data_IF_635596947730
#
_entry.id   IF_635596947730
#
_cell.length_a   1.000
_cell.length_b   1.000
_cell.length_c   1.000
_cell.angle_alpha   90.00
_cell.angle_beta   90.00
_cell.angle_gamma   90.00
#
_symmetry.space_group_name_H-M   'P 1'
#
loop_
_entity.id
_entity.type
_entity.pdbx_description
1 polymer ?
#
# COMPACT_ATOMS: atom_id res chain seq x y z
N UNK A 1 -25.69 -28.53 34.71
CA UNK A 1 -24.71 -27.98 33.03
C UNK A 1 -23.27 -28.43 33.38
N UNK A 2 -22.64 -29.10 32.35
CA UNK A 2 -21.42 -28.89 32.01
C UNK A 2 -20.54 -27.24 32.25
N UNK A 3 -19.88 -27.09 32.38
CA UNK A 3 -18.82 -25.96 32.56
C UNK A 3 -18.73 -25.59 31.24
N UNK A 4 -18.60 -26.26 30.22
CA UNK A 4 -18.18 -25.84 28.51
C UNK A 4 -19.35 -25.64 27.97
N UNK A 5 -20.63 -26.28 28.56
CA UNK A 5 -22.22 -25.81 27.78
C UNK A 5 -22.34 -24.57 28.51
N UNK A 6 -22.12 -24.30 29.74
CA UNK A 6 -22.17 -22.31 30.03
C UNK A 6 -21.28 -21.38 29.43
N UNK A 7 -20.36 -21.88 29.00
CA UNK A 7 -19.26 -21.58 28.07
C UNK A 7 -19.92 -21.56 26.64
N UNK A 8 -20.27 -22.38 26.01
CA UNK A 8 -20.40 -22.75 24.74
C UNK A 8 -22.11 -21.53 24.52
N UNK A 9 -23.06 -20.96 25.32
CA UNK A 9 -24.23 -20.52 25.78
C UNK A 9 -23.95 -18.98 25.90
N UNK A 10 -22.91 -18.68 26.70
CA UNK A 10 -22.17 -17.33 27.08
C UNK A 10 -21.64 -16.61 25.45
N UNK A 11 -20.53 -17.45 24.76
CA UNK A 11 -20.30 -17.56 23.70
C UNK A 11 -21.75 -17.29 22.31
N UNK A 12 -22.08 -18.18 21.91
CA UNK A 12 -22.98 -17.96 21.42
C UNK A 12 -24.24 -16.69 21.69
N UNK A 13 -24.20 -16.32 23.00
CA UNK A 13 -25.05 -14.85 23.44
C UNK A 13 -24.41 -13.76 22.72
N UNK A 14 -22.62 -13.53 23.07
CA UNK A 14 -21.74 -12.71 22.31
C UNK A 14 -21.90 -12.54 21.46
N UNK A 15 -22.22 -13.57 20.60
CA UNK A 15 -21.63 -13.67 18.98
C UNK A 15 -23.00 -13.79 18.44
N UNK A 16 -24.15 -13.84 18.41
CA UNK A 16 -25.80 -13.32 17.94
C UNK A 16 -25.92 -11.78 18.52
N UNK A 17 -24.91 -11.19 19.61
CA UNK A 17 -25.45 -9.71 19.74
C UNK A 17 -23.84 -8.65 18.86
N UNK A 18 -23.41 -9.63 18.32
CA UNK A 18 -22.51 -8.75 17.80
C UNK A 18 -23.42 -7.76 16.24
N UNK A 19 -22.47 -6.93 16.08
CA UNK A 19 -23.07 -5.85 15.29
C UNK A 19 -21.58 -5.98 13.98
N UNK A 20 -22.04 -6.24 12.56
CA UNK A 20 -21.10 -6.39 11.89
C UNK A 20 -20.49 -5.49 11.53
N UNK A 21 -21.42 -4.07 11.66
CA UNK A 21 -20.85 -2.70 11.40
C UNK A 21 -19.65 -2.27 11.96
N UNK A 22 -19.66 -2.66 13.76
CA UNK A 22 -19.24 -1.86 14.99
C UNK A 22 -18.11 -3.41 15.39
N UNK A 23 -17.04 -3.86 14.17
CA UNK A 23 -16.00 -4.72 14.79
C UNK A 23 -14.92 -4.74 15.85
N UNK A 24 -14.71 -2.94 15.94
CA UNK A 24 -13.81 -2.70 17.17
C UNK A 24 -14.28 -3.12 18.59
N UNK A 25 -15.42 -4.03 19.03
CA UNK A 25 -15.89 -4.37 20.03
C UNK A 25 -15.22 -6.10 20.70
N UNK A 26 -14.37 -5.99 19.59
CA UNK A 26 -13.52 -7.67 20.08
C UNK A 26 -13.09 -7.67 21.37
N UNK A 27 -12.85 -7.16 21.98
CA UNK A 27 -12.18 -7.61 23.39
C UNK A 27 -13.21 -8.39 24.71
N UNK A 28 -14.44 -8.69 23.84
CA UNK A 28 -15.31 -9.04 24.99
C UNK A 28 -15.21 -10.52 24.81
N UNK A 29 -14.37 -10.93 23.28
CA UNK A 29 -14.61 -12.26 22.90
C UNK A 29 -12.98 -13.08 23.54
N UNK A 30 -12.19 -12.56 24.31
CA UNK A 30 -11.63 -13.30 24.73
C UNK A 30 -11.84 -14.11 25.98
N UNK A 31 -11.01 -15.21 26.46
CA UNK A 31 -11.04 -16.23 27.09
C UNK A 31 -10.69 -15.79 28.72
N UNK A 32 -10.43 -14.44 28.94
CA UNK A 32 -10.21 -13.01 30.18
C UNK A 32 -11.65 -13.01 30.41
N UNK A 33 -12.68 -12.52 29.31
CA UNK A 33 -13.67 -11.26 29.52
C UNK A 33 -14.55 -12.58 29.69
N UNK A 34 -14.75 -13.69 28.69
CA UNK A 34 -15.65 -14.54 28.94
C UNK A 34 -15.51 -15.16 30.60
N UNK A 35 -14.47 -15.18 30.70
CA UNK A 35 -14.09 -15.56 32.33
C UNK A 35 -14.78 -14.57 33.32
N UNK A 36 -14.26 -13.72 33.58
CA UNK A 36 -14.77 -12.24 33.94
C UNK A 36 -16.41 -12.32 34.11
N UNK A 37 -17.22 -12.59 32.76
CA UNK A 37 -18.63 -12.89 32.89
C UNK A 37 -19.50 -13.90 33.59
N UNK A 38 -18.72 -15.34 33.07
CA UNK A 38 -19.22 -16.24 34.06
C UNK A 38 -18.23 -16.97 35.54
N UNK A 39 -17.92 -15.43 36.12
CA UNK A 39 -16.68 -15.91 37.14
C UNK A 39 -15.86 -17.54 37.48
N UNK A 40 -15.36 -17.41 36.01
CA UNK A 40 -14.78 -18.41 35.39
C UNK A 40 -12.95 -18.20 35.63
N UNK A 41 -12.00 -18.64 35.72
CA UNK A 41 -10.88 -18.78 36.28
C UNK A 41 -10.29 -18.82 34.16
N UNK A 42 -9.65 -17.97 33.83
CA UNK A 42 -9.02 -17.90 32.57
C UNK A 42 -8.71 -18.79 31.82
N UNK A 43 -7.35 -19.26 32.84
CA UNK A 43 -6.73 -20.84 32.05
C UNK A 43 -8.02 -21.96 32.19
N UNK A 44 -9.63 -22.17 32.66
CA UNK A 44 -10.08 -23.02 32.74
C UNK A 44 -10.79 -22.69 31.35
N UNK A 45 -11.51 -21.56 31.07
CA UNK A 45 -11.85 -20.95 29.85
C UNK A 45 -11.69 -20.87 28.61
N UNK A 46 -10.00 -20.92 28.63
CA UNK A 46 -9.09 -20.60 27.15
C UNK A 46 -8.85 -22.49 27.03
N UNK A 47 -8.26 -23.40 27.78
CA UNK A 47 -9.18 -25.09 27.63
C UNK A 47 -10.06 -25.09 27.20
N UNK A 48 -11.36 -24.89 27.77
CA UNK A 48 -12.31 -24.95 27.38
C UNK A 48 -12.73 -24.45 25.39
N UNK A 49 -12.98 -23.20 25.84
CA UNK A 49 -12.94 -22.71 24.52
C UNK A 49 -11.84 -23.29 23.16
N UNK A 50 -10.58 -23.66 23.41
CA UNK A 50 -9.83 -24.37 22.35
C UNK A 50 -10.17 -25.96 22.33
N UNK A 51 -11.16 -26.62 23.09
CA UNK A 51 -11.73 -27.64 23.18
C UNK A 51 -12.91 -27.67 22.02
N UNK A 52 -14.10 -26.41 22.16
CA UNK A 52 -15.16 -25.92 21.24
C UNK A 52 -14.42 -25.95 19.91
N UNK A 53 -13.33 -24.98 19.55
CA UNK A 53 -12.72 -24.80 18.53
C UNK A 53 -12.38 -25.93 17.76
N UNK A 54 -11.53 -27.26 18.58
CA UNK A 54 -11.55 -28.56 18.30
C UNK A 54 -12.10 -29.36 17.95
N UNK A 55 -13.87 -29.23 18.25
CA UNK A 55 -14.83 -30.09 18.30
C UNK A 55 -15.43 -29.27 16.96
N UNK A 56 -14.99 -28.26 16.26
CA UNK A 56 -15.74 -27.41 15.49
C UNK A 56 -17.16 -26.30 15.66
N UNK A 57 -17.22 -26.58 17.07
CA UNK A 57 -18.71 -25.23 17.63
C UNK A 57 -18.13 -23.96 17.60
N UNK A 58 -16.57 -23.73 17.86
CA UNK A 58 -16.11 -22.36 17.87
C UNK A 58 -15.08 -22.00 16.69
N UNK A 59 -15.21 -21.01 16.32
CA UNK A 59 -14.00 -20.01 15.35
C UNK A 59 -13.00 -19.63 16.34
N UNK A 60 -11.87 -19.60 15.89
CA UNK A 60 -10.83 -18.55 16.20
C UNK A 60 -9.75 -17.77 15.52
N UNK A 61 -9.46 -16.61 16.50
CA UNK A 61 -8.63 -15.82 15.82
C UNK A 61 -6.93 -16.66 15.69
N UNK A 62 -6.10 -15.77 14.76
CA UNK A 62 -4.90 -16.11 14.61
C UNK A 62 -4.14 -14.79 15.20
N UNK A 63 -3.52 -14.60 16.33
CA UNK A 63 -3.30 -13.52 17.13
C UNK A 63 -3.14 -13.36 18.47
N UNK A 64 -2.39 -12.12 19.34
CA UNK A 64 -2.50 -12.14 20.55
C UNK A 64 -3.18 -10.31 20.28
N UNK A 65 -4.31 -10.45 21.52
CA UNK A 65 -4.83 -11.41 21.73
C UNK A 65 -5.66 -12.39 21.39
N UNK A 66 -6.10 -13.50 21.71
CA UNK A 66 -6.92 -14.65 20.78
C UNK A 66 -8.27 -14.36 21.50
N UNK A 67 -9.23 -14.62 19.98
CA UNK A 67 -10.42 -14.38 19.87
C UNK A 67 -11.03 -15.40 19.98
N UNK A 68 -12.54 -15.86 20.17
CA UNK A 68 -13.38 -16.60 19.91
C UNK A 68 -14.42 -16.86 19.84
N UNK A 69 -15.54 -17.23 18.61
CA UNK A 69 -16.64 -16.64 18.56
C UNK A 69 -17.72 -17.89 18.24
N UNK A 70 -18.67 -18.37 18.16
CA UNK A 70 -19.52 -19.38 18.13
C UNK A 70 -20.25 -19.41 16.59
N UNK A 71 -19.37 -20.58 16.76
CA UNK A 71 -19.62 -21.01 14.67
C UNK A 71 -21.24 -20.97 14.15
N UNK A 72 -22.21 -21.92 14.57
CA UNK A 72 -23.36 -21.56 14.26
C UNK A 72 -23.98 -20.54 14.12
N UNK A 73 -23.79 -19.55 15.28
CA UNK A 73 -24.32 -17.94 15.73
C UNK A 73 -23.35 -16.93 14.58
N UNK A 74 -22.16 -17.65 14.26
CA UNK A 74 -21.66 -17.14 12.98
C UNK A 74 -22.25 -17.21 11.98
N UNK A 75 -22.34 -18.36 11.42
CA UNK A 75 -22.85 -19.00 10.29
C UNK A 75 -24.37 -18.19 9.50
N UNK A 76 -25.55 -17.80 10.87
CA UNK A 76 -26.62 -17.46 11.10
C UNK A 76 -26.21 -15.61 10.70
N UNK A 77 -25.25 -15.27 11.41
CA UNK A 77 -24.79 -13.72 11.14
C UNK A 77 -24.83 -13.83 9.57
N UNK A 78 -23.92 -14.31 9.00
CA UNK A 78 -22.86 -14.33 7.55
C UNK A 78 -24.29 -15.05 6.85
N UNK A 79 -25.15 -15.14 6.87
CA UNK A 79 -25.93 -16.26 6.23
C UNK A 79 -25.57 -17.45 5.52
N UNK A 80 -24.02 -17.66 5.62
CA UNK A 80 -23.58 -19.62 4.94
C UNK A 80 -22.99 -20.16 6.04
N UNK A 81 -23.08 -21.27 5.34
CA UNK A 81 -21.89 -22.44 5.94
C UNK A 81 -20.26 -21.74 6.35
N UNK A 82 -19.96 -21.84 7.33
CA UNK A 82 -18.05 -21.77 6.91
C UNK A 82 -17.57 -23.23 6.79
N UNK A 83 -16.55 -23.00 6.02
CA UNK A 83 -15.82 -24.41 5.82
C UNK A 83 -14.58 -24.93 7.21
N UNK A 84 -14.39 -25.60 7.21
CA UNK A 84 -13.66 -26.28 8.30
C UNK A 84 -12.03 -25.13 8.59
N UNK A 85 -11.25 -24.72 7.23
CA UNK A 85 -10.32 -24.01 7.01
C UNK A 85 -10.65 -22.42 7.50
N UNK A 86 -11.99 -22.38 7.64
CA UNK A 86 -12.73 -20.81 7.81
C UNK A 86 -12.64 -20.84 9.71
N UNK A 87 -12.65 -21.80 10.17
CA UNK A 87 -12.92 -21.66 11.78
C UNK A 87 -11.50 -21.38 12.22
N UNK A 88 -10.48 -21.12 11.57
CA UNK A 88 -9.08 -20.23 12.13
C UNK A 88 -8.61 -19.16 11.62
N UNK A 89 -8.84 -18.07 11.55
CA UNK A 89 -9.20 -16.82 10.94
C UNK A 89 -8.13 -15.84 11.24
N UNK A 90 -7.77 -14.33 10.94
CA UNK A 90 -6.95 -13.30 11.66
C UNK A 90 -8.14 -12.29 11.95
N UNK A 91 -8.72 -12.14 11.83
CA UNK A 91 -9.99 -11.31 12.16
C UNK A 91 -11.25 -11.53 11.83
N UNK A 92 -12.45 -11.10 12.31
CA UNK A 92 -13.60 -11.43 12.06
C UNK A 92 -14.03 -10.65 10.60
N UNK A 93 -13.41 -10.06 10.24
CA UNK A 93 -13.64 -9.13 8.72
C UNK A 93 -13.39 -10.25 7.47
N UNK A 94 -12.30 -11.33 8.33
CA UNK A 94 -11.78 -12.05 6.71
C UNK A 94 -13.00 -13.29 6.89
N UNK A 95 -14.34 -12.86 7.87
CA UNK A 95 -15.32 -14.15 7.49
C UNK A 95 -16.67 -13.43 7.29
N UNK A 96 -16.87 -12.02 6.67
CA UNK A 96 -17.50 -11.44 6.49
C UNK A 96 -17.22 -11.86 4.81
N UNK A 97 -18.59 -12.46 4.22
CA UNK A 97 -18.79 -12.26 2.89
C UNK A 97 -18.50 -11.32 2.27
N UNK A 98 -17.05 -11.55 1.48
CA UNK A 98 -16.98 -10.83 0.61
C UNK A 98 -18.31 -10.37 -0.11
N UNK A 99 -18.82 -9.56 -0.32
CA UNK A 99 -20.15 -9.54 -1.15
C UNK A 99 -20.11 -10.05 -2.37
N UNK A 100 -20.43 -11.05 -2.37
CA UNK A 100 -20.75 -11.63 -3.85
C UNK A 100 -22.23 -11.26 -4.08
N UNK A 101 -22.41 -9.73 -4.64
CA UNK A 101 -22.73 -8.96 -4.96
C UNK A 101 -21.95 -8.14 -5.63
N UNK A 102 -21.30 -8.42 -7.30
CA UNK A 102 -20.84 -7.60 -7.98
C UNK A 102 -21.14 -6.13 -7.96
N UNK A 103 -19.89 -5.74 -7.09
CA UNK A 103 -18.91 -4.99 -7.31
C UNK A 103 -17.92 -5.19 -6.71
N UNK A 104 -17.25 -6.12 -7.98
CA UNK A 104 -15.89 -6.09 -8.43
C UNK A 104 -15.07 -4.86 -8.20
N UNK A 105 -15.08 -4.22 -7.14
CA UNK A 105 -14.13 -2.83 -7.46
C UNK A 105 -12.97 -3.26 -7.59
N UNK A 106 -13.17 -3.37 -9.14
CA UNK A 106 -11.74 -3.30 -10.03
C UNK A 106 -10.39 -2.41 -9.31
N UNK A 107 -9.56 -2.91 -8.87
CA UNK A 107 -8.25 -2.35 -8.37
C UNK A 107 -8.06 -1.45 -8.95
N UNK A 108 -8.00 -0.83 -10.36
CA UNK A 108 -7.87 0.43 -10.55
C UNK A 108 -8.47 1.03 -10.68
N UNK A 109 -10.19 0.68 -9.54
CA UNK A 109 -11.03 1.94 -9.86
C UNK A 109 -10.87 2.90 -9.27
N UNK A 110 -10.35 2.54 -8.06
CA UNK A 110 -9.08 3.67 -6.95
C UNK A 110 -8.39 4.78 -7.73
N UNK A 111 -7.93 4.54 -8.72
CA UNK A 111 -6.81 4.96 -9.19
C UNK A 111 -7.28 6.03 -9.66
N UNK A 112 -6.82 7.48 -9.55
CA UNK A 112 -6.81 8.50 -10.00
C UNK A 112 -7.28 8.96 -11.50
N UNK A 113 -7.88 9.35 -12.00
CA UNK A 113 -7.75 8.89 -13.77
C UNK A 113 -7.70 7.55 -14.26
N UNK A 114 -8.33 6.90 -13.80
CA UNK A 114 -8.93 5.26 -14.36
C UNK A 114 -8.95 5.34 -15.94
N UNK A 115 -9.89 5.76 -15.97
CA UNK A 115 -11.07 5.90 -16.88
C UNK A 115 -11.08 7.46 -17.75
N UNK A 116 -9.95 8.25 -17.61
CA UNK A 116 -9.33 9.82 -18.27
C UNK A 116 -7.89 9.33 -18.42
N UNK A 117 -6.83 10.05 -17.99
CA UNK A 117 -5.46 9.65 -18.56
C UNK A 117 -4.47 8.69 -18.73
N UNK A 118 -5.13 8.07 -17.48
CA UNK A 118 -4.83 6.58 -17.35
C UNK A 118 -5.40 5.72 -17.96
N UNK A 119 -6.68 6.11 -18.99
CA UNK A 119 -7.59 4.56 -19.25
C UNK A 119 -6.64 3.62 -20.19
N UNK A 120 -5.97 4.29 -21.05
CA UNK A 120 -5.28 2.96 -21.80
C UNK A 120 -3.89 2.02 -21.14
N UNK A 121 -3.47 2.92 -20.25
CA UNK A 121 -2.67 2.14 -18.87
C UNK A 121 -3.48 1.13 -18.61
N UNK A 122 -4.56 1.29 -17.73
CA UNK A 122 -5.12 0.49 -17.29
C UNK A 122 -6.26 -0.33 -17.94
N UNK A 123 -6.54 -0.16 -19.39
CA UNK A 123 -6.39 -1.20 -20.37
C UNK A 123 -5.77 -2.32 -20.80
N UNK A 124 -4.40 -1.88 -20.56
CA UNK A 124 -3.58 -2.47 -21.17
C UNK A 124 -2.97 -3.79 -20.19
N UNK A 125 -3.01 -3.45 -18.45
CA UNK A 125 -2.65 -3.70 -17.54
C UNK A 125 -3.66 -5.02 -17.62
N UNK A 126 -4.86 -4.83 -17.40
CA UNK A 126 -6.10 -5.76 -17.34
C UNK A 126 -5.68 -6.67 -18.21
N UNK A 127 -5.47 -6.22 -19.67
CA UNK A 127 -5.18 -7.36 -20.60
C UNK A 127 -3.96 -8.10 -20.61
N UNK A 128 -2.81 -7.78 -20.11
CA UNK A 128 -1.52 -8.48 -19.42
C UNK A 128 -2.01 -9.39 -18.59
N UNK A 129 -2.90 -8.83 -17.87
CA UNK A 129 -3.35 -9.83 -16.56
C UNK A 129 -3.95 -11.31 -16.54
N UNK A 130 -4.92 -10.83 -17.51
CA UNK A 130 -5.83 -11.61 -17.99
C UNK A 130 -5.74 -12.41 -19.21
N UNK A 131 -4.72 -12.10 -20.00
CA UNK A 131 -4.33 -13.01 -20.95
C UNK A 131 -4.02 -14.09 -20.44
N UNK A 132 -4.31 -15.93 -21.18
CA UNK A 132 -3.76 -16.98 -20.60
C UNK A 132 -2.19 -17.06 -20.38
N UNK A 133 -2.02 -17.48 -19.13
CA UNK A 133 -0.51 -17.34 -18.75
C UNK A 133 -0.05 -15.76 -18.39
N UNK A 134 -0.51 -14.72 -18.36
CA UNK A 134 -0.72 -13.47 -18.43
C UNK A 134 0.96 -13.45 -19.49
N UNK A 135 1.03 -11.59 -19.49
CA UNK A 135 2.05 -11.38 -20.48
C UNK A 135 2.91 -10.37 -19.60
N UNK A 136 4.17 -10.42 -20.42
CA UNK A 136 5.57 -9.71 -19.68
C UNK A 136 5.02 -8.30 -20.07
N UNK A 137 5.49 -6.93 -19.11
CA UNK A 137 4.76 -5.98 -19.19
C UNK A 137 6.27 -4.85 -19.12
N UNK A 138 6.51 -3.69 -19.67
CA UNK A 138 7.42 -2.56 -19.22
C UNK A 138 6.41 -1.64 -19.17
N UNK A 139 6.64 -0.48 -17.69
CA UNK A 139 6.00 0.07 -17.51
C UNK A 139 7.11 1.57 -17.43
N UNK A 140 7.09 2.27 -18.50
CA UNK A 140 7.86 3.80 -18.41
C UNK A 140 6.92 4.80 -18.01
N UNK A 141 7.50 5.72 -18.02
CA UNK A 141 7.32 7.08 -17.54
C UNK A 141 7.90 7.75 -16.21
N UNK A 142 7.87 9.04 -16.20
CA UNK A 142 9.29 9.91 -15.02
C UNK A 142 9.32 9.41 -13.92
N UNK A 143 10.56 10.10 -13.15
CA UNK A 143 10.42 9.46 -11.33
C UNK A 143 9.20 9.99 -10.69
N UNK A 144 8.52 9.35 -9.76
CA UNK A 144 6.91 9.49 -9.04
C UNK A 144 6.17 9.63 -9.76
N UNK A 145 5.85 9.38 -10.93
CA UNK A 145 4.59 9.00 -11.88
C UNK A 145 3.60 7.43 -11.01
N UNK A 146 4.20 7.06 -10.37
CA UNK A 146 3.64 5.71 -9.63
C UNK A 146 3.55 4.43 -10.58
N UNK A 147 4.52 4.18 -10.97
CA UNK A 147 4.87 3.55 -11.66
C UNK A 147 5.15 1.57 -11.06
N UNK A 148 5.45 1.58 -9.68
CA UNK A 148 5.50 0.89 -8.70
C UNK A 148 4.30 0.31 -8.18
N UNK A 149 3.38 1.13 -7.79
CA UNK A 149 2.38 1.41 -7.24
C UNK A 149 1.32 0.72 -8.48
N UNK A 150 1.24 1.35 -9.49
CA UNK A 150 0.61 0.40 -10.90
C UNK A 150 1.08 -0.85 -10.66
N UNK A 151 1.89 -1.63 -10.93
CA UNK A 151 2.25 -3.05 -10.94
C UNK A 151 1.64 -2.98 -10.02
N UNK A 152 1.73 -2.95 -8.23
CA UNK A 152 0.79 -3.28 -6.94
C UNK A 152 -0.77 -3.21 -7.80
N UNK A 153 -1.45 -2.84 -8.37
CA UNK A 153 -2.60 -2.70 -8.68
C UNK A 153 -2.91 -3.58 -9.70
N UNK A 154 -1.53 -4.12 -11.08
CA UNK A 154 -2.13 -5.15 -11.83
C UNK A 154 -2.00 -6.36 -11.16
N UNK A 155 -0.89 -6.66 -9.74
CA UNK A 155 -1.11 -7.93 -8.97
C UNK A 155 -2.34 -8.24 -8.29
N UNK A 156 -2.45 -7.03 -7.76
CA UNK A 156 -4.04 -7.04 -6.65
C UNK A 156 -5.28 -7.72 -7.65
N UNK A 157 -4.72 -7.39 -9.14
CA UNK A 157 -6.17 -7.39 -10.06
C UNK A 157 -5.88 -9.05 -10.38
N UNK A 158 -4.70 -9.42 -10.47
CA UNK A 158 -4.17 -11.02 -10.63
C UNK A 158 -4.86 -11.78 -9.73
N UNK A 159 -4.38 -11.21 -8.69
CA UNK A 159 -4.71 -11.98 -7.04
C UNK A 159 -6.59 -12.47 -6.88
N UNK A 160 -7.68 -11.23 -7.46
CA UNK A 160 -8.60 -11.25 -7.56
C UNK A 160 -9.35 -11.97 -8.81
N UNK A 161 -8.92 -11.81 -9.75
CA UNK A 161 -9.00 -13.29 -11.03
C UNK A 161 -8.05 -14.48 -10.91
N UNK A 162 -7.44 -14.84 -9.69
CA UNK A 162 -6.83 -15.75 -9.43
C UNK A 162 -7.89 -17.27 -9.42
N UNK A 163 -7.79 -18.59 -10.25
CA UNK A 163 -8.07 -19.66 -9.81
C UNK A 163 -8.22 -19.99 -8.72
N UNK A 164 -7.13 -19.89 -8.15
CA UNK A 164 -6.65 -20.90 -6.64
C UNK A 164 -5.82 -19.74 -5.64
N UNK A 165 -5.17 -20.30 -5.37
CA UNK A 165 -4.10 -19.62 -4.07
C UNK A 165 -3.49 -18.36 -5.09
N UNK A 166 -3.57 -16.93 -4.20
CA UNK A 166 -3.15 -15.52 -4.74
C UNK A 166 -1.80 -15.82 -5.01
N UNK A 167 -1.26 -14.92 -6.68
CA UNK A 167 0.38 -15.62 -7.29
C UNK A 167 1.44 -14.67 -6.30
N UNK A 168 2.26 -15.32 -6.12
CA UNK A 168 3.65 -14.05 -5.06
C UNK A 168 3.75 -13.33 -6.30
N UNK A 169 4.15 -11.98 -5.07
CA UNK A 169 4.94 -10.66 -5.87
C UNK A 169 5.97 -10.52 -5.11
N UNK A 170 7.18 -10.71 -6.25
CA UNK A 170 8.90 -10.44 -5.78
C UNK A 170 8.68 -9.20 -6.17
N UNK A 171 9.20 -8.24 -5.55
CA UNK A 171 10.32 -6.63 -5.93
C UNK A 171 11.24 -7.09 -5.73
N UNK A 172 11.96 -6.79 -6.80
CA UNK A 172 13.72 -6.21 -7.05
C UNK A 172 13.75 -4.58 -7.47
N UNK A 173 14.24 -3.85 -7.03
CA UNK A 173 14.91 -2.87 -7.30
C UNK A 173 16.12 -2.84 -7.90
N UNK A 174 16.65 -2.63 -9.00
CA UNK A 174 18.32 -2.74 -9.54
C UNK A 174 19.14 -2.03 -9.74
N UNK A 175 18.49 -0.51 -8.87
CA UNK A 175 19.39 0.65 -8.95
C UNK A 175 20.45 0.12 -7.53
N UNK A 176 19.60 -0.49 -6.53
CA UNK A 176 20.43 -0.77 -4.97
C UNK A 176 21.53 -1.70 -5.66
N UNK A 177 21.56 -2.37 -6.73
CA UNK A 177 22.69 -3.08 -6.62
C UNK A 177 23.49 -2.88 -8.28
N UNK A 178 23.15 -1.59 -8.85
CA UNK A 178 23.82 -1.09 -9.67
C UNK A 178 25.42 -0.88 -10.09
N UNK A 179 26.36 -0.27 -8.65
CA UNK A 179 27.71 -0.35 -8.39
C UNK A 179 28.53 -2.21 -8.24
N UNK A 180 27.17 -3.21 -8.23
CA UNK A 180 27.90 -4.74 -7.94
C UNK A 180 27.01 -5.57 -9.16
N UNK A 181 27.46 -5.63 -10.21
CA UNK A 181 26.86 -6.47 -11.27
C UNK A 181 27.05 -7.67 -10.83
N UNK A 182 27.51 -8.70 -9.66
CA UNK A 182 27.74 -10.11 -9.76
C UNK A 182 26.61 -9.54 -8.63
N UNK A 183 26.51 -9.10 -7.68
CA UNK A 183 25.48 -9.28 -6.35
C UNK A 183 23.93 -9.18 -6.73
N UNK A 184 23.91 -8.19 -7.71
CA UNK A 184 22.30 -7.81 -8.71
C UNK A 184 22.13 -9.26 -9.10
N UNK A 185 23.34 -9.80 -9.65
CA UNK A 185 22.84 -10.92 -10.91
C UNK A 185 23.01 -12.42 -10.13
N UNK A 186 23.29 -12.25 -8.70
CA UNK A 186 23.46 -13.36 -7.83
C UNK A 186 21.73 -13.45 -6.78
N UNK A 187 21.78 -12.02 -6.95
CA UNK A 187 20.32 -12.04 -5.94
C UNK A 187 18.92 -12.21 -6.91
N UNK A 188 19.14 -11.96 -7.98
CA UNK A 188 18.09 -11.95 -8.92
C UNK A 188 18.09 -13.43 -9.66
N UNK A 189 18.75 -14.06 -9.80
CA UNK A 189 18.95 -15.40 -10.61
C UNK A 189 19.57 -16.24 -9.44
N UNK A 190 19.92 -15.83 -8.51
CA UNK A 190 20.47 -17.02 -7.34
C UNK A 190 22.43 -17.93 -8.22
N UNK A 191 22.93 -18.13 -7.05
CA UNK A 191 24.29 -18.74 -7.44
C UNK A 191 24.15 -20.16 -6.74
N UNK A 192 25.11 -20.74 -7.17
CA UNK A 192 25.58 -22.20 -6.97
C UNK A 192 27.15 -22.02 -6.18
N UNK A 193 27.42 -23.10 -5.29
CA UNK A 193 28.74 -22.67 -4.46
C UNK A 193 30.01 -22.47 -5.37
N UNK A 194 30.42 -21.61 -4.97
CA UNK A 194 32.18 -21.33 -5.99
C UNK A 194 31.70 -20.80 -7.48
N UNK A 195 30.55 -20.20 -7.83
CA UNK A 195 29.89 -19.88 -8.73
C UNK A 195 31.00 -18.13 -9.07
N UNK A 196 31.13 -17.61 -7.60
CA UNK A 196 32.41 -16.24 -7.84
C UNK A 196 32.92 -16.34 -6.50
N UNK A 197 34.10 -15.32 -6.52
CA UNK A 197 34.90 -15.39 -5.17
C UNK A 197 33.56 -14.83 -3.79
N UNK A 198 33.82 -15.66 -3.15
CA UNK A 198 32.77 -15.61 -1.72
C UNK A 198 31.45 -16.60 -1.74
N UNK A 199 31.28 -17.00 -3.19
CA UNK A 199 30.10 -17.96 -3.46
C UNK A 199 30.55 -19.28 -2.24
N UNK A 200 30.29 -19.38 -1.04
CA UNK A 200 30.06 -20.31 0.11
C UNK A 200 29.29 -21.22 0.11
N UNK A 201 28.01 -20.35 -0.59
CA UNK A 201 26.71 -21.82 -0.10
C UNK A 201 26.08 -21.33 -1.62
N UNK A 202 25.18 -22.42 -1.56
CA UNK A 202 23.81 -22.20 -2.64
C UNK A 202 22.80 -21.09 -2.34
N UNK A 203 22.30 -20.66 -3.37
CA UNK A 203 21.84 -19.56 -2.73
C UNK A 203 20.74 -19.07 -3.79
N UNK A 204 19.22 -19.39 -3.17
CA UNK A 204 17.93 -19.44 -4.14
C UNK A 204 17.77 -18.13 -4.95
N UNK A 205 17.70 -17.59 -6.05
CA UNK A 205 17.28 -16.10 -6.44
C UNK A 205 16.13 -15.87 -6.48
N UNK A 206 15.45 -14.61 -6.74
CA UNK A 206 14.11 -13.98 -6.38
C UNK A 206 13.54 -14.59 -7.72
N UNK A 207 13.74 -14.63 -8.65
CA UNK A 207 13.10 -15.62 -9.95
C UNK A 207 12.28 -16.98 -9.26
N UNK A 208 13.44 -18.02 -9.13
CA UNK A 208 12.76 -18.70 -7.97
C UNK A 208 11.76 -18.74 -7.11
N UNK A 209 11.78 -17.53 -5.98
CA UNK A 209 10.43 -16.84 -5.16
C UNK A 209 9.28 -16.78 -6.04
N UNK A 210 9.59 -15.93 -7.39
CA UNK A 210 8.19 -15.81 -7.93
C UNK A 210 7.68 -17.00 -8.93
N UNK A 211 8.30 -17.92 -8.55
CA UNK A 211 7.47 -18.81 -9.50
C UNK A 211 6.28 -19.33 -9.06
N UNK A 212 5.23 -19.13 -10.40
CA UNK A 212 4.04 -19.11 -10.35
C UNK A 212 3.25 -17.74 -10.45
N UNK A 213 4.08 -16.72 -10.04
CA UNK A 213 3.40 -15.16 -9.56
C UNK A 213 4.55 -14.39 -10.72
N UNK A 214 4.51 -12.72 -9.78
CA UNK A 214 4.70 -11.78 -10.41
C UNK A 214 6.44 -11.78 -9.99
N UNK A 215 7.25 -11.13 -10.88
CA UNK A 215 8.59 -10.41 -10.48
C UNK A 215 8.50 -9.25 -11.31
N UNK A 216 9.03 -8.44 -10.27
CA UNK A 216 8.54 -6.81 -10.53
C UNK A 216 10.41 -6.54 -10.35
N UNK A 217 10.41 -5.46 -11.46
CA UNK A 217 12.33 -5.23 -11.36
C UNK A 217 11.79 -3.76 -12.07
N UNK A 218 12.36 -2.79 -10.57
CA UNK A 218 12.29 -1.38 -10.61
C UNK A 218 13.63 -0.80 -11.28
N UNK A 219 13.69 -0.54 -12.30
CA UNK A 219 14.63 0.83 -12.43
C UNK A 219 15.76 -0.14 -13.43
N UNK A 220 14.70 -1.26 -14.31
CA UNK A 220 15.27 -2.35 -15.13
C UNK A 220 16.38 -1.70 -16.01
N UNK A 221 16.93 -0.57 -16.17
CA UNK A 221 17.58 0.35 -17.17
C UNK A 221 19.62 -0.17 -16.30
N UNK A 222 19.31 -0.22 -15.04
CA UNK A 222 20.01 -0.66 -13.98
C UNK A 222 20.79 -1.91 -14.34
N UNK A 223 20.32 -2.81 -14.83
CA UNK A 223 20.37 -4.41 -14.85
C UNK A 223 21.55 -4.20 -16.16
N UNK A 224 23.00 -4.93 -16.11
CA UNK A 224 23.77 -5.06 -16.76
C UNK A 224 23.59 -5.51 -18.12
N UNK A 225 23.64 -5.58 -19.10
CA UNK A 225 23.26 -6.42 -20.83
C UNK A 225 23.44 -7.98 -20.54
N UNK A 226 24.55 -8.15 -19.34
CA UNK A 226 24.29 -9.60 -19.22
C UNK A 226 23.31 -10.51 -18.53
N UNK A 227 23.01 -9.55 -17.54
CA UNK A 227 21.68 -9.63 -16.65
C UNK A 227 20.32 -9.89 -17.48
N UNK A 228 19.87 -8.55 -18.33
CA UNK A 228 19.28 -8.59 -19.44
C UNK A 228 19.18 -10.12 -20.73
N UNK A 229 20.90 -10.18 -20.82
CA UNK A 229 20.37 -11.60 -21.30
C UNK A 229 19.91 -13.18 -21.17
N UNK A 230 20.60 -12.69 -19.64
CA UNK A 230 19.88 -13.93 -18.58
C UNK A 230 18.24 -14.12 -18.62
N UNK A 231 17.45 -12.66 -18.80
CA UNK A 231 16.41 -12.85 -18.68
C UNK A 231 15.24 -13.34 -19.90
N UNK A 232 16.06 -13.37 -21.17
CA UNK A 232 16.11 -14.13 -22.37
C UNK A 232 15.25 -15.12 -22.44
N UNK A 233 15.71 -16.11 -21.55
CA UNK A 233 15.72 -17.78 -21.56
C UNK A 233 14.12 -17.69 -20.34
N UNK A 234 14.07 -16.73 -19.68
CA UNK A 234 12.91 -16.66 -18.80
C UNK A 234 11.71 -15.90 -19.94
N UNK A 235 11.87 -14.83 -20.28
CA UNK A 235 11.20 -14.50 -21.41
C UNK A 235 10.64 -15.01 -22.51
N UNK A 236 10.90 -16.43 -23.36
CA UNK A 236 11.47 -16.93 -24.35
C UNK A 236 11.19 -18.14 -24.38
N UNK A 237 11.25 -19.00 -23.17
CA UNK A 237 11.89 -20.20 -22.63
C UNK A 237 10.90 -20.23 -21.57
N UNK A 238 10.39 -19.85 -20.45
CA UNK A 238 10.29 -20.25 -19.15
C UNK A 238 11.12 -20.70 -18.40
N UNK A 239 12.28 -20.51 -18.50
CA UNK A 239 13.75 -21.16 -18.17
C UNK A 239 14.73 -20.17 -17.02
N UNK A 240 15.03 -20.66 -16.81
CA UNK A 240 16.28 -20.26 -15.83
C UNK A 240 17.77 -21.15 -15.44
N UNK A 241 18.81 -20.18 -15.29
CA UNK A 241 20.22 -20.81 -14.77
C UNK A 241 20.67 -20.47 -13.55
N UNK A 242 20.74 -20.98 -12.21
CA UNK A 242 21.66 -20.09 -11.29
C UNK A 242 22.85 -19.83 -11.84
N UNK A 243 23.85 -18.98 -11.08
CA UNK A 243 25.45 -18.66 -11.55
C UNK A 243 26.30 -19.23 -11.22
N UNK A 244 26.72 -20.21 -11.99
CA UNK A 244 28.01 -21.38 -11.91
C UNK A 244 27.13 -22.51 -11.96
N UNK A 245 26.03 -22.65 -12.33
CA UNK A 245 25.61 -23.99 -12.61
C UNK A 245 25.67 -24.38 -14.28
N UNK A 246 26.24 -25.92 -14.25
CA UNK A 246 26.20 -26.59 -15.34
C UNK A 246 25.22 -27.73 -15.67
N UNK A 247 24.03 -27.09 -14.27
CA UNK A 247 22.90 -28.37 -14.94
C UNK A 247 22.11 -27.97 -15.81
N UNK A 248 21.19 -28.49 -16.51
CA UNK A 248 20.30 -28.21 -16.74
C UNK A 248 19.18 -27.39 -16.72
N UNK A 249 18.63 -26.19 -17.27
CA UNK A 249 17.55 -25.59 -17.25
C UNK A 249 16.37 -25.71 -16.09
N UNK A 250 16.01 -25.15 -15.17
CA UNK A 250 15.02 -25.19 -14.80
C UNK A 250 13.86 -24.58 -15.28
N UNK A 251 12.65 -24.77 -15.28
CA UNK A 251 11.19 -24.50 -15.91
C UNK A 251 10.94 -23.71 -14.70
N UNK A 252 10.23 -22.53 -15.30
CA UNK A 252 9.54 -21.62 -14.34
C UNK A 252 8.62 -21.13 -14.80
N UNK A 253 7.48 -20.88 -13.87
CA UNK A 253 6.20 -19.98 -14.51
C UNK A 253 6.47 -18.16 -14.07
N UNK A 254 7.07 -16.99 -14.62
CA UNK A 254 7.46 -15.99 -13.96
C UNK A 254 7.00 -14.88 -15.11
N UNK A 255 5.70 -13.96 -14.70
CA UNK A 255 5.67 -13.03 -15.07
C UNK A 255 6.39 -11.70 -14.54
N UNK A 256 6.66 -11.04 -15.63
CA UNK A 256 8.03 -9.92 -15.67
C UNK A 256 6.90 -8.86 -16.08
N UNK A 257 6.98 -7.57 -14.59
CA UNK A 257 6.71 -6.31 -14.94
C UNK A 257 8.19 -5.66 -14.41
N UNK A 258 8.19 -4.86 -15.79
CA UNK A 258 9.28 -4.04 -15.78
C UNK A 258 9.12 -2.64 -15.43
N UNK A 259 9.70 -1.99 -14.80
CA UNK A 259 10.09 -0.57 -14.72
C UNK A 259 11.48 0.41 -14.90
N UNK A 260 11.07 1.30 -15.55
CA UNK A 260 11.53 2.07 -16.31
C UNK A 260 11.96 3.69 -16.37
N UNK A 261 12.48 4.50 -15.79
CA UNK A 261 12.40 5.92 -15.62
C UNK A 261 12.84 6.68 -16.99
N UNK A 262 13.87 5.67 -17.56
CA UNK A 262 14.76 6.67 -19.08
C UNK A 262 14.39 6.01 -20.06
N UNK A 263 14.66 6.75 -21.42
CA UNK A 263 13.87 6.11 -22.46
C UNK A 263 14.35 4.85 -22.93
N UNK A 264 13.39 4.16 -23.43
CA UNK A 264 13.59 2.60 -23.58
C UNK A 264 14.48 2.51 -24.80
N UNK A 265 14.66 3.10 -25.80
CA UNK A 265 15.70 3.07 -27.05
C UNK A 265 17.10 3.02 -26.70
N UNK A 266 17.66 3.46 -25.66
CA UNK A 266 19.13 4.08 -24.95
C UNK A 266 18.94 3.25 -24.64
N UNK A 267 18.56 3.06 -23.20
CA UNK A 267 18.69 2.05 -21.79
C UNK A 267 18.22 0.29 -21.74
N UNK A 268 17.87 -0.06 -22.71
CA UNK A 268 17.32 -1.32 -23.22
C UNK A 268 17.68 -2.15 -24.05
N UNK A 269 18.50 -3.10 -23.91
CA UNK A 269 18.89 -4.07 -24.91
C UNK A 269 17.59 -3.91 -26.24
N UNK A 270 17.61 -3.78 -27.46
CA UNK A 270 16.59 -3.95 -28.51
C UNK A 270 16.14 -5.43 -28.50
N UNK A 271 17.09 -6.29 -28.38
CA UNK A 271 16.42 -7.47 -28.30
C UNK A 271 15.66 -7.98 -27.15
N UNK A 272 15.51 -7.10 -25.89
CA UNK A 272 14.76 -7.41 -24.62
C UNK A 272 13.85 -7.02 -24.69
N UNK A 273 13.38 -5.60 -25.48
CA UNK A 273 12.70 -5.19 -25.41
C UNK A 273 11.79 -5.83 -26.59
N UNK A 274 12.14 -6.14 -27.64
CA UNK A 274 11.13 -6.98 -28.63
C UNK A 274 10.79 -8.53 -27.59
N UNK A 275 10.63 -8.90 -27.02
CA UNK A 275 10.09 -9.61 -25.63
C UNK A 275 9.01 -9.26 -24.81
N UNK A 276 8.83 -8.48 -24.45
CA UNK A 276 8.32 -7.82 -23.49
C UNK A 276 7.39 -7.13 -24.43
N UNK A 277 5.83 -8.03 -24.42
CA UNK A 277 4.63 -8.06 -25.38
C UNK A 277 3.81 -6.62 -24.86
N UNK A 278 3.89 -6.16 -23.94
CA UNK A 278 3.27 -5.02 -23.48
C UNK A 278 4.10 -4.28 -23.08
N UNK A 279 4.08 -2.32 -23.55
CA UNK A 279 4.67 -1.38 -22.80
C UNK A 279 3.20 -0.71 -22.43
N UNK A 280 3.35 0.03 -21.59
CA UNK A 280 2.20 0.89 -20.71
C UNK A 280 3.33 2.33 -20.23
N UNK A 281 2.88 3.14 -20.96
CA UNK A 281 3.52 5.07 -20.15
C UNK A 281 2.68 5.46 -19.65
N UNK A 282 3.16 5.89 -18.67
CA UNK A 282 2.44 6.41 -17.43
C UNK A 282 2.70 8.03 -17.48
N UNK A 283 1.69 8.85 -17.75
CA UNK A 283 2.06 10.48 -18.23
C UNK A 283 2.38 10.90 -16.32
N UNK A 284 3.32 12.13 -16.61
CA UNK A 284 3.57 12.77 -15.71
C UNK A 284 2.68 13.91 -15.78
N UNK A 285 2.24 13.99 -13.91
CA UNK A 285 1.55 15.11 -13.39
C UNK A 285 1.45 15.91 -14.08
N UNK A 286 1.68 16.66 -14.44
CA UNK A 286 1.51 18.18 -15.37
C UNK A 286 1.12 17.59 -17.00
N UNK A 287 0.94 16.42 -16.98
CA UNK A 287 0.12 15.39 -19.07
C UNK A 287 -1.09 15.03 -18.18
N UNK A 288 -1.48 15.69 -17.24
CA UNK A 288 -2.70 15.29 -16.24
C UNK A 288 -3.59 16.33 -16.43
N UNK A 289 -4.98 16.31 -16.26
CA UNK A 289 -5.84 17.02 -16.70
C UNK A 289 -5.73 18.35 -14.64
N UNK A 290 -6.36 19.34 -15.08
CA UNK A 290 -6.19 20.38 -13.61
C UNK A 290 -7.44 19.32 -12.44
N UNK A 291 -8.04 18.91 -12.96
CA UNK A 291 -9.13 18.29 -12.11
C UNK A 291 -8.48 17.31 -11.20
N UNK A 292 -7.82 16.20 -12.13
CA UNK A 292 -6.91 15.02 -11.83
C UNK A 292 -5.94 15.66 -10.73
N UNK A 293 -5.64 16.21 -11.10
CA UNK A 293 -3.98 17.29 -10.14
C UNK A 293 -5.05 17.59 -8.46
N UNK A 294 -5.91 18.14 -9.18
CA UNK A 294 -6.56 18.59 -7.54
C UNK A 294 -6.94 17.32 -6.87
N UNK A 295 -7.65 16.43 -7.67
CA UNK A 295 -8.08 15.19 -6.62
C UNK A 295 -6.72 14.63 -5.94
N UNK A 296 -5.57 14.46 -6.87
CA UNK A 296 -4.29 14.21 -6.11
C UNK A 296 -4.06 14.90 -4.44
N UNK A 297 -4.37 16.19 -4.93
CA UNK A 297 -3.94 17.19 -3.82
C UNK A 297 -4.65 16.59 -3.00
N UNK A 298 -6.41 16.76 -3.04
CA UNK A 298 -7.31 16.76 -1.81
C UNK A 298 -6.90 14.57 -1.28
N UNK A 299 -6.85 13.86 -2.36
CA UNK A 299 -6.76 12.51 -1.66
C UNK A 299 -5.44 12.20 -0.60
N UNK A 300 -4.00 13.08 -1.23
CA UNK A 300 -3.21 13.21 -0.09
C UNK A 300 -3.73 14.08 1.11
N UNK A 301 -4.09 14.74 1.33
CA UNK A 301 -5.35 15.42 2.29
C UNK A 301 -5.81 14.83 3.31
N UNK A 302 -6.45 14.07 2.39
CA UNK A 302 -7.40 12.78 2.96
C UNK A 302 -6.41 11.92 4.00
N UNK A 303 -5.26 11.36 3.45
CA UNK A 303 -5.06 10.37 4.20
C UNK A 303 -3.98 10.77 5.31
N UNK A 304 -3.85 12.45 5.02
CA UNK A 304 -2.70 12.78 6.05
C UNK A 304 -4.03 13.26 7.23
N UNK A 305 -4.90 13.42 7.17
CA UNK A 305 -6.20 13.97 7.49
C UNK A 305 -6.46 12.79 8.83
N UNK A 306 -6.51 11.33 7.96
CA UNK A 306 -6.53 10.23 8.62
C UNK A 306 -5.76 9.67 9.53
N UNK A 307 -4.43 9.52 9.19
CA UNK A 307 -3.30 9.46 10.03
C UNK A 307 -3.11 10.56 11.38
N UNK A 308 -3.65 11.94 11.36
CA UNK A 308 -3.80 13.01 12.06
C UNK A 308 -4.52 12.66 12.95
N UNK A 309 -5.75 12.10 12.64
CA UNK A 309 -7.29 12.01 12.89
C UNK A 309 -7.75 13.57 13.63
N UNK A 310 -7.47 14.42 12.22
CA UNK A 310 -7.76 15.62 12.78
C UNK A 310 -8.45 16.18 11.14
N UNK A 311 -8.78 17.10 10.89
CA UNK A 311 -9.18 17.83 9.54
C UNK A 311 -8.38 18.59 8.85
N UNK A 312 -8.19 18.61 8.06
CA UNK A 312 -6.98 19.54 7.37
C UNK A 312 -7.69 20.38 6.72
N UNK A 313 -7.75 21.87 7.21
CA UNK A 313 -7.97 22.76 6.34
C UNK A 313 -7.00 23.87 5.27
N UNK A 314 -7.24 23.75 4.31
CA UNK A 314 -6.12 24.23 3.26
C UNK A 314 -6.84 25.61 2.54
N UNK A 315 -5.95 26.72 2.36
CA UNK A 315 -6.37 27.89 1.64
C UNK A 315 -6.52 27.93 0.23
N UNK A 316 -7.32 29.23 -0.27
CA UNK A 316 -7.44 28.78 -1.51
C UNK A 316 -5.75 29.28 -2.51
N UNK A 317 -5.11 29.90 -1.81
CA UNK A 317 -3.92 30.50 -2.44
C UNK A 317 -2.62 29.29 -2.53
N UNK A 318 -3.28 28.62 -1.07
CA UNK A 318 -1.90 27.38 -1.07
C UNK A 318 -2.63 26.22 -2.41
N UNK A 319 -3.62 25.99 -2.25
CA UNK A 319 -3.99 25.32 -3.59
C UNK A 319 -3.38 25.76 -4.97
N UNK A 320 -3.56 26.60 -5.37
CA UNK A 320 -3.28 26.97 -6.66
C UNK A 320 -1.83 26.87 -6.47
N UNK A 321 -0.93 27.32 -5.64
CA UNK A 321 0.60 27.35 -5.72
C UNK A 321 1.01 25.92 -5.68
N UNK A 322 0.49 24.52 -4.97
CA UNK A 322 0.61 23.25 -5.21
C UNK A 322 0.63 22.82 -6.75
N UNK A 323 -0.46 23.10 -7.75
CA UNK A 323 -0.94 23.64 -8.52
C UNK A 323 0.18 23.57 -9.98
N UNK A 324 0.93 24.74 -8.85
CA UNK A 324 1.93 25.41 -10.20
C UNK A 324 2.93 24.90 -9.95
N UNK A 325 3.20 24.91 -8.56
CA UNK A 325 4.64 24.56 -7.89
C UNK A 325 5.21 23.98 -9.23
N UNK A 326 7.24 23.74 -9.15
CA UNK A 326 7.60 22.54 -10.22
C UNK A 326 7.58 21.31 -9.49
N UNK A 327 7.33 20.06 -10.24
CA UNK A 327 6.79 18.74 -9.81
C UNK A 327 7.84 18.04 -10.22
N UNK A 328 9.67 17.94 -10.27
CA UNK A 328 10.44 17.19 -11.04
C UNK A 328 10.01 15.58 -10.67
N UNK A 329 10.05 15.76 -9.42
CA UNK A 329 9.43 14.11 -8.52
C UNK A 329 7.69 14.32 -8.55
N UNK A 330 7.44 14.14 -9.49
CA UNK A 330 5.89 14.12 -10.17
C UNK A 330 5.10 13.91 -8.87
N UNK A 331 4.21 12.88 -9.02
CA UNK A 331 3.31 12.41 -7.78
C UNK A 331 3.75 11.91 -6.85
N UNK A 332 4.82 11.67 -6.52
CA UNK A 332 5.96 11.50 -5.53
C UNK A 332 6.19 12.73 -4.54
N UNK A 333 7.04 13.49 -5.21
CA UNK A 333 7.09 14.77 -4.69
C UNK A 333 5.84 15.47 -4.32
N UNK A 334 4.54 15.27 -5.08
CA UNK A 334 3.55 16.41 -4.74
C UNK A 334 3.24 15.38 -3.22
N UNK A 335 3.33 14.16 -3.19
CA UNK A 335 3.03 13.63 -1.61
C UNK A 335 3.72 14.04 -0.37
N UNK A 336 5.16 14.04 -0.88
CA UNK A 336 5.80 14.35 -0.04
C UNK A 336 6.07 15.98 0.56
N UNK A 337 5.88 17.03 -0.63
CA UNK A 337 5.37 18.28 -0.33
C UNK A 337 4.39 18.58 0.82
N UNK A 338 3.01 17.53 0.15
CA UNK A 338 1.95 17.75 1.39
C UNK A 338 1.77 17.51 2.89
N UNK A 339 2.75 15.83 2.84
CA UNK A 339 3.11 15.57 3.94
C UNK A 339 4.01 16.86 5.17
N UNK A 340 4.99 17.06 4.53
CA UNK A 340 5.56 18.47 4.32
C UNK A 340 4.85 19.38 5.49
N UNK A 341 3.91 19.86 4.55
CA UNK A 341 3.19 21.39 4.58
C UNK A 341 1.80 20.48 6.38
N UNK A 342 1.74 19.47 6.30
CA UNK A 342 0.84 18.92 7.14
C UNK A 342 2.02 19.42 8.27
N UNK A 343 3.10 18.22 8.32
CA UNK A 343 3.76 18.24 9.51
C UNK A 343 4.56 19.49 9.78
N UNK A 344 4.87 20.87 9.02
CA UNK A 344 4.76 22.29 9.39
C UNK A 344 3.88 22.56 10.20
N UNK A 345 2.30 22.19 10.08
CA UNK A 345 1.63 22.84 10.40
C UNK A 345 0.87 22.39 11.85
N UNK A 346 1.27 21.12 11.85
CA UNK A 346 1.05 20.44 12.96
C UNK A 346 2.29 20.85 13.98
N UNK A 347 3.23 20.96 13.85
CA UNK A 347 3.93 21.49 14.82
C UNK A 347 4.30 22.80 15.56
N UNK A 348 3.28 23.57 14.66
CA UNK A 348 2.66 24.91 14.90
C UNK A 348 1.82 24.85 15.93
N UNK A 349 0.71 24.06 15.71
CA UNK A 349 -0.56 24.01 16.24
C UNK A 349 -0.51 23.34 17.57
N UNK A 350 0.68 22.49 17.97
CA UNK A 350 1.41 21.46 18.80
C UNK A 350 0.96 22.70 20.01
N UNK A 351 0.99 23.87 20.21
CA UNK A 351 0.72 24.71 21.41
C UNK A 351 -0.67 24.82 21.50
N UNK A 352 -1.23 24.72 20.51
CA UNK A 352 -2.99 24.90 20.55
C UNK A 352 -4.10 23.70 20.40
N UNK A 353 -4.71 23.25 21.06
CA UNK A 353 -5.48 22.32 21.09
C UNK A 353 -6.98 22.64 20.27
N UNK A 354 -6.66 23.05 18.83
CA UNK A 354 -7.30 22.82 17.83
C UNK A 354 -7.42 21.07 17.10
N UNK A 355 -8.79 21.13 16.73
CA UNK A 355 -9.39 19.92 15.95
C UNK A 355 -8.99 19.87 14.77
N UNK A 356 -8.91 21.41 14.10
CA UNK A 356 -8.64 21.44 12.67
C UNK A 356 -7.05 21.66 12.33
N UNK A 357 -6.14 20.76 11.38
CA UNK A 357 -4.84 21.58 10.99
C UNK A 357 -5.08 22.58 10.03
N UNK A 358 -4.34 23.34 10.45
CA UNK A 358 -4.75 24.83 9.10
C UNK A 358 -3.67 24.66 7.91
N UNK A 359 -3.56 24.28 7.60
CA UNK A 359 -2.64 24.95 6.20
C UNK A 359 -2.98 25.84 5.32
N UNK A 360 -2.14 26.87 5.61
CA UNK A 360 -2.15 28.52 4.68
C UNK A 360 -0.89 28.96 4.02
N UNK A 361 -1.21 30.09 3.64
CA UNK A 361 0.05 30.81 2.85
C UNK A 361 1.26 31.54 3.11
N UNK A 362 1.29 31.57 4.33
CA UNK A 362 2.45 31.59 5.30
C UNK A 362 3.76 30.31 5.02
N UNK A 363 3.07 29.14 4.73
CA UNK A 363 4.20 27.92 4.65
C UNK A 363 5.01 27.73 3.35
N UNK A 364 4.37 29.03 2.39
CA UNK A 364 5.01 29.30 1.35
C UNK A 364 5.16 30.94 0.58
N UNK A 365 6.89 31.11 0.69
CA UNK A 365 7.24 32.37 -0.11
C UNK A 365 6.99 32.87 -1.14
N UNK A 366 6.61 31.65 -2.37
CA UNK A 366 7.21 32.11 -3.95
C UNK A 366 5.88 32.48 -4.52
N UNK A 367 6.50 33.32 -5.76
CA UNK A 367 5.30 33.77 -5.88
C UNK A 367 4.82 33.25 -7.11
N UNK A 368 3.82 32.99 -7.86
CA UNK A 368 2.97 31.83 -8.90
C UNK A 368 1.88 32.20 -9.88
N UNK A 369 2.10 31.80 -10.95
CA UNK A 369 0.69 32.25 -11.75
C UNK A 369 0.26 31.30 -12.42
N UNK A 370 -1.13 31.20 -12.07
CA UNK A 370 -2.30 30.43 -11.93
C UNK A 370 -3.20 30.65 -13.21
N UNK A 371 -3.42 29.58 -13.96
CA UNK A 371 -4.14 29.55 -15.28
C UNK A 371 -5.63 29.95 -14.93
N UNK A 372 -6.20 30.81 -15.85
CA UNK A 372 -7.88 31.03 -16.00
C UNK A 372 -8.38 29.55 -15.31
N UNK A 373 -8.34 28.69 -15.98
CA UNK A 373 -8.82 26.98 -15.81
C UNK A 373 -8.56 26.78 -14.32
N UNK A 374 -7.39 27.06 -14.13
CA UNK A 374 -7.04 26.41 -12.50
C UNK A 374 -7.93 27.29 -11.50
N UNK A 375 -7.85 28.67 -12.35
CA UNK A 375 -8.71 29.63 -10.87
C UNK A 375 -10.16 29.21 -11.10
N UNK A 376 -11.09 29.21 -11.83
CA UNK A 376 -12.19 28.53 -12.35
C UNK A 376 -12.62 27.28 -11.41
N UNK A 377 -11.90 26.11 -11.46
CA UNK A 377 -12.25 24.52 -10.85
C UNK A 377 -12.00 25.17 -9.75
N UNK A 378 -11.13 25.79 -9.19
CA UNK A 378 -10.77 26.03 -7.27
C UNK A 378 -11.93 26.61 -7.26
N UNK A 379 -11.74 28.25 -7.55
CA UNK A 379 -13.32 28.98 -6.81
C UNK A 379 -14.48 27.75 -6.97
N UNK A 380 -14.73 27.52 -8.04
CA UNK A 380 -16.06 26.06 -8.06
C UNK A 380 -15.96 25.02 -6.94
N UNK A 381 -14.44 24.51 -6.58
CA UNK A 381 -14.32 23.58 -5.47
C UNK A 381 -14.71 24.12 -4.04
N UNK A 382 -14.55 25.60 -3.69
CA UNK A 382 -14.26 26.47 -2.49
C UNK A 382 -15.51 26.84 -2.90
N UNK A 383 -16.77 27.23 -3.28
CA UNK A 383 -17.78 26.74 -2.84
C UNK A 383 -17.64 28.91 -2.54
N UNK A 384 -17.61 29.42 -2.86
CA UNK A 384 -16.83 31.08 -2.52
C UNK A 384 -16.92 31.24 -0.81
N UNK A 385 -16.25 30.05 -0.09
CA UNK A 385 -15.57 29.94 0.82
C UNK A 385 -13.39 29.97 0.82
N UNK A 386 -13.36 31.11 1.61
CA UNK A 386 -11.41 30.70 1.63
C UNK A 386 -10.83 29.74 1.92
N UNK A 387 -11.72 28.95 2.39
CA UNK A 387 -10.45 27.86 2.72
C UNK A 387 -11.34 26.36 2.82
N UNK A 388 -10.74 25.35 1.90
CA UNK A 388 -11.59 23.66 1.93
C UNK A 388 -10.73 23.21 3.17
N UNK A 389 -12.01 22.34 3.90
CA UNK A 389 -11.55 21.36 4.85
C UNK A 389 -12.24 19.88 4.39
N UNK A 390 -11.01 19.09 4.52
CA UNK A 390 -11.11 17.77 4.27
C UNK A 390 -10.78 17.17 5.10
N UNK A 391 -11.91 15.97 5.48
CA UNK A 391 -11.52 14.65 6.61
C UNK A 391 -11.77 13.70 6.30
N UNK A 392 -11.73 12.65 7.12
CA UNK A 392 -11.36 11.31 6.73
C UNK A 392 -12.73 10.67 6.44
N UNK A 393 -14.03 11.09 6.39
CA UNK A 393 -15.13 10.76 6.31
C UNK A 393 -15.66 11.61 5.23
N UNK A 394 -15.58 12.87 4.75
CA UNK A 394 -16.41 13.64 3.50
C UNK A 394 -15.12 13.96 2.35
N UNK A 395 -15.84 13.14 1.64
CA UNK A 395 -15.56 13.39 0.05
C UNK A 395 -16.50 15.08 -0.34
N UNK A 396 -15.40 16.08 -0.42
CA UNK A 396 -16.54 16.65 -1.93
C UNK A 396 -16.65 16.27 -2.62
N UNK A 397 -17.81 16.64 -3.49
CA UNK A 397 -17.63 15.36 -4.52
C UNK A 397 -17.34 14.85 -5.77
N UNK A 398 -15.64 14.86 -5.68
CA UNK A 398 -15.13 14.33 -6.09
C UNK A 398 -14.77 12.36 -5.85
N UNK A 399 -15.49 11.98 -6.91
CA UNK A 399 -15.42 10.56 -6.41
C UNK A 399 -13.58 9.87 -6.14
N UNK A 400 -13.03 9.80 -4.73
CA UNK A 400 -12.04 9.54 -4.60
C UNK A 400 -12.32 8.08 -3.62
N UNK A 401 -11.97 7.16 -4.63
CA UNK A 401 -12.12 5.51 -4.07
C UNK A 401 -10.61 5.48 -3.93
N UNK A 402 -9.37 5.77 -3.03
CA UNK A 402 -8.64 5.84 -3.28
C UNK A 402 -8.23 4.50 -2.14
N UNK A 403 -7.96 3.06 -2.53
CA UNK A 403 -7.57 2.12 -1.87
C UNK A 403 -6.57 2.00 -0.78
N UNK A 404 -7.29 1.84 0.15
CA UNK A 404 -6.26 1.30 1.90
C UNK A 404 -5.61 0.01 1.38
N UNK A 405 -4.15 0.23 1.39
CA UNK A 405 -3.56 -1.18 1.45
C UNK A 405 -2.18 -0.59 1.50
N UNK A 406 -1.15 -1.04 2.15
CA UNK A 406 -0.01 -1.59 2.74
C UNK A 406 1.09 -0.31 3.07
N UNK A 407 0.55 0.84 2.66
CA UNK A 407 1.69 1.88 3.56
C UNK A 407 1.70 2.92 4.47
N UNK A 408 1.12 1.75 6.00
CA UNK A 408 0.43 2.01 6.97
C UNK A 408 1.83 2.30 8.08
N UNK A 409 2.91 1.20 7.67
CA UNK A 409 4.18 1.52 8.85
C UNK A 409 5.00 2.29 9.11
N UNK A 410 5.15 3.13 7.45
CA UNK A 410 6.30 4.28 7.79
C UNK A 410 5.78 5.62 8.34
N UNK A 411 4.64 5.83 8.02
CA UNK A 411 4.26 7.26 8.27
C UNK A 411 3.67 7.11 10.36
N UNK A 412 3.36 6.20 10.64
CA UNK A 412 2.93 6.26 12.20
C UNK A 412 4.14 6.21 12.54
N UNK A 413 5.77 6.27 12.21
CA UNK A 413 6.97 6.13 12.72
C UNK A 413 7.10 7.50 12.75
N UNK A 414 6.70 8.19 11.59
CA UNK A 414 6.95 10.04 11.26
C UNK A 414 6.50 10.68 12.14
N UNK A 415 5.11 10.80 12.31
CA UNK A 415 4.10 11.63 13.34
C UNK A 415 4.54 11.40 14.78
N UNK A 416 4.84 10.09 15.13
CA UNK A 416 5.95 9.69 16.26
C UNK A 416 6.92 10.33 16.82
N UNK A 417 7.94 9.87 15.58
CA UNK A 417 9.19 10.73 15.78
C UNK A 417 8.79 11.74 15.99
N UNK A 418 8.41 13.00 15.29
CA UNK A 418 7.78 14.69 15.76
C UNK A 418 7.74 14.83 17.21
N UNK A 419 6.40 14.08 17.28
CA UNK A 419 5.88 14.03 18.91
C UNK A 419 6.75 13.77 19.72
N UNK A 420 7.91 12.78 19.88
CA UNK A 420 8.59 12.34 20.68
C UNK A 420 9.55 13.48 20.40
N UNK A 421 10.38 14.06 19.53
CA UNK A 421 11.14 15.03 19.46
C UNK A 421 11.02 16.39 20.21
N UNK A 422 9.17 17.03 20.19
CA UNK A 422 9.00 17.76 20.29
C UNK A 422 8.64 17.86 21.96
N UNK A 423 8.27 16.87 22.46
CA UNK A 423 8.04 16.48 23.71
C UNK A 423 9.49 16.40 24.35
N UNK A 424 10.65 16.04 24.00
CA UNK A 424 12.29 16.26 24.52
C UNK A 424 12.61 17.33 24.39
N UNK A 425 12.13 18.04 23.62
CA UNK A 425 12.65 19.67 23.39
C UNK A 425 11.85 20.49 24.34
N UNK A 426 10.85 20.05 24.50
CA UNK A 426 10.30 20.78 25.91
C UNK A 426 10.04 20.54 27.63
N UNK A 427 10.73 19.21 27.12
CA UNK A 427 11.61 18.71 28.62
C UNK A 427 12.51 19.08 29.36
N UNK A 428 13.21 19.79 27.67
CA UNK A 428 14.76 20.54 27.91
C UNK A 428 14.93 22.25 28.16
N UNK A 429 13.24 22.79 28.65
CA UNK A 429 12.98 24.07 28.88
C UNK A 429 13.07 25.10 27.50
N UNK A 430 13.54 24.67 25.77
CA UNK A 430 13.27 25.35 24.97
C UNK A 430 12.68 26.03 24.59
N UNK A 431 12.58 27.14 24.14
CA UNK A 431 11.01 28.01 24.02
C UNK A 431 10.49 27.67 22.84
N UNK A 432 9.09 27.71 22.96
CA UNK A 432 8.68 27.53 21.75
C UNK A 432 8.87 28.31 20.36
N UNK A 433 9.52 29.34 20.41
CA UNK A 433 10.38 29.68 18.73
C UNK A 433 10.92 28.91 18.45
N UNK A 434 11.91 28.94 19.12
CA UNK A 434 13.51 27.65 18.96
C UNK A 434 12.80 26.29 18.85
N UNK A 435 12.26 26.28 19.76
CA UNK A 435 11.25 24.24 19.06
C UNK A 435 11.29 24.14 17.81
N UNK A 436 10.09 25.02 17.08
CA UNK A 436 9.50 25.43 16.11
C UNK A 436 10.95 25.73 15.37
N UNK A 437 11.99 26.14 15.21
CA UNK A 437 12.82 26.33 14.57
C UNK A 437 13.99 25.08 14.16
N UNK A 438 14.21 24.17 15.44
CA UNK A 438 15.15 23.33 15.39
C UNK A 438 13.90 22.11 14.36
N UNK A 439 13.01 22.05 15.06
CA UNK A 439 12.29 21.14 14.55
C UNK A 439 11.75 20.88 12.82
N UNK A 440 11.54 22.94 12.43
CA UNK A 440 11.89 23.18 10.79
C UNK A 440 13.00 22.51 9.82
N UNK A 441 14.03 22.71 10.79
CA UNK A 441 15.57 22.39 10.05
C UNK A 441 15.79 20.84 9.95
N UNK A 442 15.23 20.26 11.55
CA UNK A 442 15.41 18.71 11.03
C UNK A 442 14.29 17.89 10.23
N UNK A 443 13.07 18.83 9.94
CA UNK A 443 12.19 18.22 8.89
C UNK A 443 12.46 18.76 7.76
N UNK A 444 13.53 19.43 7.01
CA UNK A 444 14.19 20.52 6.14
C UNK A 444 15.42 19.06 5.58
N UNK A 445 15.88 18.40 6.74
CA UNK A 445 17.07 17.51 6.82
C UNK A 445 16.40 16.10 6.22
N UNK A 446 15.30 15.79 6.27
CA UNK A 446 14.67 14.48 6.18
C UNK A 446 13.98 14.95 5.16
N UNK A 447 13.96 15.52 4.10
CA UNK A 447 13.27 15.53 2.83
C UNK A 447 14.07 16.40 2.08
N UNK A 448 15.39 17.27 2.30
CA UNK A 448 16.35 17.42 1.16
C UNK A 448 17.01 15.87 0.83
N UNK A 449 16.39 15.74 -0.80
CA UNK A 449 16.97 14.74 -1.66
C UNK A 449 17.57 15.81 -2.91
#
# INVERSE_FOLDING_TARGET
MRRIEVILGELERLTRGLNLADLEQETAFTAEAIGFNLGLARNSVSKDLNQLWNDGLAIKSRGRPVFFWHRQAMETLLGRRLNDTECEVRTVADLLPHQEGCSTDDPFSGLIGYDRSLRDAVEKGRAAVLYPHGLHVLLTGPSGVGKTFFAELMHRFACEHAAGSPPPLVYFNCAEYAHNPELLSSHLFGHRQGAFTGASENKAGLVEQADGGYLLLDEVHRLPYEGQEKLFSILDKGQYRPLGSSATARSITVRLICATTEPVSSALLRTFQRRIQVCIDLPGIRQRSVEEQVELIVGFLQRESRKIERTVSIDKTLLLWLLNKPLEGNIGQLKSDIQFLCAQAWAAGMTEHNDTLQLDKRLVEVPFNATPEQRLLVDTLFDGQDRLSVDARTLPALKTSLATGAEIEESDLFYSFLTREYVNLRNSNVPPAETLAILKNKLSSIFEY
#
